data_IF_029556278267
#
_entry.id   IF_029556278267
#
_cell.length_a   1.000
_cell.length_b   1.000
_cell.length_c   1.000
_cell.angle_alpha   90.00
_cell.angle_beta   90.00
_cell.angle_gamma   90.00
#
_symmetry.space_group_name_H-M   'P 1'
#
loop_
_entity.id
_entity.type
_entity.pdbx_description
1 polymer ?
#
# COMPACT_ATOMS: atom_id res chain seq x y z
N UNK A 1 7.59 22.72 35.60
CA UNK A 1 6.18 22.92 34.65
C UNK A 1 6.52 22.26 33.43
N UNK A 2 6.16 20.85 33.54
CA UNK A 2 6.70 20.36 31.82
C UNK A 2 5.50 20.81 30.88
N UNK A 3 5.90 21.34 30.20
CA UNK A 3 4.60 21.49 29.23
C UNK A 3 4.73 20.49 28.12
N UNK A 4 3.66 19.71 28.35
CA UNK A 4 3.10 18.38 27.75
C UNK A 4 2.63 18.86 26.53
N UNK A 5 3.62 19.13 25.24
CA UNK A 5 2.79 19.49 24.08
C UNK A 5 1.70 18.97 23.32
N UNK A 6 0.41 19.88 23.68
CA UNK A 6 -0.72 19.43 22.73
C UNK A 6 -1.08 18.67 21.50
N UNK A 7 -0.12 17.95 21.11
CA UNK A 7 -0.39 16.69 19.93
C UNK A 7 -1.91 17.21 19.71
N UNK A 8 -2.15 17.82 18.35
CA UNK A 8 -3.57 17.63 17.76
C UNK A 8 -4.05 16.32 17.89
N UNK A 9 -5.23 15.58 18.01
CA UNK A 9 -5.48 14.97 18.18
C UNK A 9 -6.38 14.75 16.61
N UNK A 10 -5.83 13.47 16.16
CA UNK A 10 -6.69 13.42 14.85
C UNK A 10 -7.97 13.31 14.91
N UNK A 11 -8.47 13.75 13.83
CA UNK A 11 -9.86 13.45 13.35
C UNK A 11 -10.25 12.20 12.03
N UNK A 12 -11.47 11.65 12.25
CA UNK A 12 -11.51 10.44 11.38
C UNK A 12 -12.81 10.99 10.52
N UNK A 13 -13.20 12.13 11.08
CA UNK A 13 -14.31 12.86 9.99
C UNK A 13 -14.13 14.66 10.06
N UNK A 14 -14.44 15.28 9.28
CA UNK A 14 -14.89 16.72 9.46
C UNK A 14 -15.94 17.51 8.64
N UNK A 15 -16.81 18.29 9.27
CA UNK A 15 -18.04 18.83 9.23
C UNK A 15 -17.65 20.47 7.78
N UNK A 16 -17.84 20.01 7.08
CA UNK A 16 -17.62 21.16 6.10
C UNK A 16 -18.42 22.73 6.57
N UNK A 17 -16.88 23.59 6.53
CA UNK A 17 -17.62 25.06 6.90
C UNK A 17 -17.89 26.27 6.02
N UNK A 18 -18.34 27.19 5.90
CA UNK A 18 -18.62 28.39 4.79
C UNK A 18 -16.96 29.13 4.62
N UNK A 19 -16.74 28.88 3.70
CA UNK A 19 -15.31 28.69 2.88
C UNK A 19 -14.39 27.65 2.59
N UNK A 20 -14.29 26.78 3.56
CA UNK A 20 -13.80 25.58 3.26
C UNK A 20 -13.43 25.29 1.94
N UNK A 21 -12.28 24.43 1.47
CA UNK A 21 -12.08 23.81 0.32
C UNK A 21 -11.05 23.05 0.59
N UNK A 22 -10.84 21.39 -0.34
CA UNK A 22 -10.71 20.44 0.12
C UNK A 22 -8.92 20.75 0.27
N UNK A 23 -8.26 21.70 -0.47
CA UNK A 23 -6.76 21.92 -0.28
C UNK A 23 -6.78 22.16 1.30
N UNK A 24 -6.94 23.77 1.91
CA UNK A 24 -7.54 24.58 2.84
C UNK A 24 -7.85 23.06 4.36
N UNK A 25 -8.68 21.90 3.89
CA UNK A 25 -9.16 21.62 5.20
C UNK A 25 -7.78 20.25 4.84
N UNK A 26 -7.39 19.60 4.26
CA UNK A 26 -6.11 19.08 3.81
C UNK A 26 -5.20 19.07 4.73
N UNK A 27 -4.87 21.09 5.11
CA UNK A 27 -3.50 21.70 5.29
C UNK A 27 -4.00 21.76 7.15
N UNK A 28 -4.97 21.28 7.82
CA UNK A 28 -4.94 21.23 8.77
C UNK A 28 -4.15 19.89 9.54
N UNK A 29 -3.57 20.25 10.76
CA UNK A 29 -2.59 18.92 11.55
C UNK A 29 -3.45 18.21 11.96
N UNK A 30 -4.80 17.94 12.70
CA UNK A 30 -5.69 17.42 12.77
C UNK A 30 -6.04 16.24 11.56
N UNK A 31 -6.48 17.57 10.19
CA UNK A 31 -6.84 15.86 9.48
C UNK A 31 -5.43 15.51 8.70
N UNK A 32 -4.65 16.16 7.08
CA UNK A 32 -3.49 15.29 6.93
C UNK A 32 -1.81 16.15 7.57
N UNK A 33 -1.89 17.43 7.77
CA UNK A 33 -1.10 18.64 7.75
C UNK A 33 0.06 18.61 6.44
N UNK A 34 -0.72 18.02 5.16
CA UNK A 34 -0.36 18.78 3.92
C UNK A 34 -1.44 18.70 3.14
N UNK A 35 -1.26 20.31 2.89
CA UNK A 35 -2.67 20.77 1.63
C UNK A 35 -2.57 19.81 0.30
N UNK A 36 -1.35 19.12 0.03
CA UNK A 36 -0.83 18.64 -1.18
C UNK A 36 -1.64 17.26 -0.82
N UNK A 37 -2.52 16.91 0.03
CA UNK A 37 -2.93 15.20 -0.01
C UNK A 37 -4.43 15.52 0.14
N UNK A 38 -5.20 16.57 -0.77
CA UNK A 38 -6.81 16.67 -0.87
C UNK A 38 -7.11 16.10 -1.18
N UNK A 39 -6.63 14.73 -2.60
CA UNK A 39 -6.75 14.26 -3.75
C UNK A 39 -7.02 12.75 -2.86
N UNK A 40 -6.22 12.73 -1.56
CA UNK A 40 -7.09 11.20 -0.58
C UNK A 40 -8.37 11.76 -0.30
N UNK A 41 -8.73 12.90 0.41
CA UNK A 41 -9.77 13.40 0.77
C UNK A 41 -10.95 13.04 -0.33
N UNK A 42 -10.99 13.79 -1.36
CA UNK A 42 -11.52 13.61 -2.52
C UNK A 42 -11.88 12.28 -2.84
N UNK A 43 -10.89 11.40 -3.41
CA UNK A 43 -11.10 9.76 -3.38
C UNK A 43 -11.84 9.30 -2.56
N UNK A 44 -11.29 9.54 -0.63
CA UNK A 44 -12.45 9.14 0.23
C UNK A 44 -13.88 9.56 -0.22
N UNK A 45 -13.93 10.21 -0.42
CA UNK A 45 -15.31 11.26 -0.36
C UNK A 45 -16.09 11.33 -1.97
N UNK A 46 -15.54 10.33 -2.91
CA UNK A 46 -16.13 10.51 -3.86
C UNK A 46 -17.47 10.31 -4.29
N UNK A 47 -18.43 9.71 -3.57
CA UNK A 47 -19.59 8.80 -3.49
C UNK A 47 -20.63 10.48 -3.15
N UNK A 48 -19.97 11.31 -2.55
CA UNK A 48 -20.68 12.19 -1.92
C UNK A 48 -20.29 13.62 -2.63
N UNK A 49 -18.81 13.97 -3.64
CA UNK A 49 -18.22 15.08 -4.42
C UNK A 49 -18.33 14.41 -5.24
N UNK A 50 -18.67 15.46 -6.46
CA UNK A 50 -18.76 15.37 -7.69
C UNK A 50 -17.70 15.97 -8.68
N UNK A 51 -17.05 17.43 -7.89
CA UNK A 51 -16.34 18.03 -8.13
C UNK A 51 -15.72 18.43 -7.27
N UNK A 52 -14.33 18.41 -6.91
CA UNK A 52 -13.11 18.65 -6.43
C UNK A 52 -13.34 20.25 -5.80
N UNK A 53 -13.80 21.03 -6.75
CA UNK A 53 -13.90 22.08 -6.35
C UNK A 53 -15.41 22.84 -5.77
N UNK A 54 -16.21 21.75 -5.50
CA UNK A 54 -17.70 21.94 -4.88
C UNK A 54 -17.77 21.37 -4.07
N UNK A 55 -17.51 21.76 -2.29
CA UNK A 55 -18.03 21.38 -1.17
C UNK A 55 -18.94 22.25 -0.91
N UNK A 56 -20.06 21.94 0.23
CA UNK A 56 -20.80 22.35 0.72
C UNK A 56 -20.85 22.53 2.19
N UNK A 57 -21.06 23.46 2.76
CA UNK A 57 -21.24 23.82 4.48
C UNK A 57 -22.25 22.35 4.45
N UNK A 58 -21.86 22.07 5.94
CA UNK A 58 -22.47 20.49 6.93
C UNK A 58 -22.61 19.35 5.88
N UNK A 59 -21.67 19.31 5.01
CA UNK A 59 -21.03 18.22 4.22
C UNK A 59 -20.25 17.70 5.37
N UNK A 60 -20.35 16.04 5.59
CA UNK A 60 -19.32 15.08 6.27
C UNK A 60 -18.18 14.51 5.35
N UNK A 61 -17.36 15.28 5.64
CA UNK A 61 -16.32 14.46 4.82
C UNK A 61 -15.51 13.25 5.84
N UNK A 62 -15.12 12.30 5.14
CA UNK A 62 -14.06 11.19 5.73
C UNK A 62 -13.06 11.22 5.51
N UNK A 63 -11.82 11.08 6.68
CA UNK A 63 -10.42 11.21 6.10
C UNK A 63 -9.91 9.87 5.81
N UNK A 64 -8.95 9.70 5.12
CA UNK A 64 -8.51 8.29 4.90
C UNK A 64 -7.32 8.36 5.57
N UNK A 65 -6.96 7.17 6.41
CA UNK A 65 -5.99 6.90 7.21
C UNK A 65 -5.43 6.04 7.02
N UNK A 66 -6.13 4.81 5.95
CA UNK A 66 -5.18 3.64 5.70
C UNK A 66 -4.42 3.89 4.37
N UNK A 67 -4.48 5.04 3.67
CA UNK A 67 -3.48 5.34 2.47
C UNK A 67 -2.32 5.31 2.66
N UNK A 68 -1.61 4.41 1.78
CA UNK A 68 0.06 3.91 2.05
C UNK A 68 0.95 5.04 1.03
N UNK A 69 1.89 4.89 1.55
CA UNK A 69 3.09 5.78 1.07
C UNK A 69 2.96 6.38 -0.33
N UNK A 70 2.46 5.25 -1.20
CA UNK A 70 2.50 5.01 -2.63
C UNK A 70 1.14 6.21 -2.98
N UNK A 71 0.65 5.78 -2.46
CA UNK A 71 -1.65 6.79 -2.64
C UNK A 71 -1.10 8.08 -2.72
N UNK A 72 -0.40 8.20 -0.91
CA UNK A 72 -0.10 9.67 -0.59
C UNK A 72 0.85 9.72 -1.58
N UNK A 73 2.02 9.93 -2.43
CA UNK A 73 2.67 9.91 -3.51
C UNK A 73 1.52 10.68 -4.53
N UNK A 74 0.99 9.22 -5.02
CA UNK A 74 0.09 9.88 -6.14
C UNK A 74 -0.68 11.06 -5.94
N UNK A 75 -1.33 10.88 -4.40
CA UNK A 75 -2.09 12.58 -4.54
C UNK A 75 -1.53 13.71 -4.53
N UNK A 76 -0.44 13.47 -4.05
CA UNK A 76 0.62 14.77 -3.87
C UNK A 76 0.82 14.92 -5.67
N UNK A 77 1.21 14.13 -5.98
CA UNK A 77 1.95 14.18 -7.77
C UNK A 77 0.67 14.98 -8.68
N UNK A 78 -0.52 14.57 -8.17
CA UNK A 78 -1.80 15.10 -8.89
C UNK A 78 -2.18 16.72 -8.28
N UNK A 79 -2.24 16.68 -7.23
CA UNK A 79 -2.42 18.08 -6.60
C UNK A 79 -1.45 19.06 -6.82
N UNK A 80 0.41 18.60 -7.51
CA UNK A 80 1.14 19.78 -8.27
C UNK A 80 0.58 19.43 -9.63
N UNK A 81 -0.07 18.39 -9.96
CA UNK A 81 0.22 18.62 -11.76
C UNK A 81 -1.56 19.11 -12.41
N UNK A 82 -2.44 19.06 -11.74
CA UNK A 82 -3.90 19.23 -11.91
C UNK A 82 -3.75 20.49 -12.42
N UNK A 83 -3.15 21.65 -12.53
CA UNK A 83 -3.30 22.73 -13.15
C UNK A 83 -4.42 23.72 -11.87
N UNK A 84 -4.78 24.52 -12.55
CA UNK A 84 -5.40 26.14 -11.91
C UNK A 84 -7.03 25.35 -11.61
N UNK A 85 -7.88 25.83 -10.11
CA UNK A 85 -8.65 25.45 -9.60
C UNK A 85 -9.75 26.53 -10.36
N UNK A 86 -10.73 25.85 -11.26
CA UNK A 86 -11.53 26.36 -12.42
C UNK A 86 -13.22 25.44 -11.57
N UNK A 87 -13.77 26.77 -11.95
CA UNK A 87 -15.24 26.03 -11.28
C UNK A 87 -16.00 25.66 -12.38
N UNK A 88 -16.99 24.67 -12.50
CA UNK A 88 -17.93 24.83 -13.01
C UNK A 88 -17.97 23.21 -14.01
N UNK A 89 -16.87 22.31 -14.37
CA UNK A 89 -16.96 20.86 -14.55
C UNK A 89 -15.66 20.13 -13.79
N UNK A 90 -15.78 18.71 -13.62
CA UNK A 90 -15.18 17.96 -12.87
C UNK A 90 -13.99 17.72 -14.11
N UNK A 91 -12.80 18.45 -13.38
CA UNK A 91 -11.85 18.21 -14.45
C UNK A 91 -11.12 16.78 -15.19
N UNK A 92 -11.18 16.45 -16.29
CA UNK A 92 -10.53 15.39 -17.04
C UNK A 92 -9.59 14.78 -15.72
N UNK A 93 -8.51 16.14 -15.23
CA UNK A 93 -7.37 15.37 -14.83
C UNK A 93 -7.75 14.62 -13.16
N UNK A 94 -9.09 14.67 -12.54
CA UNK A 94 -9.06 14.64 -11.76
C UNK A 94 -9.98 12.95 -11.43
N UNK A 95 -10.85 12.88 -12.70
CA UNK A 95 -11.21 11.42 -12.94
C UNK A 95 -9.89 10.54 -13.60
N UNK A 96 -9.15 11.39 -14.23
CA UNK A 96 -8.18 9.77 -14.82
C UNK A 96 -7.35 9.72 -13.26
N UNK A 97 -6.93 10.86 -12.21
CA UNK A 97 -6.55 10.55 -11.04
C UNK A 97 -7.50 9.32 -10.51
N UNK A 98 -9.01 9.67 -10.34
CA UNK A 98 -9.53 8.48 -9.45
C UNK A 98 -9.58 7.33 -10.50
N UNK A 99 -9.40 7.13 -11.43
CA UNK A 99 -9.46 5.59 -12.48
C UNK A 99 -7.99 5.29 -12.02
N UNK A 100 -7.06 6.30 -12.36
CA UNK A 100 -5.86 5.81 -12.11
C UNK A 100 -5.51 5.17 -10.18
N UNK A 101 -6.08 5.96 -9.38
CA UNK A 101 -5.89 5.65 -8.16
C UNK A 101 -6.83 4.13 -7.79
N UNK A 102 -7.86 4.34 -8.27
CA UNK A 102 -8.35 2.78 -8.19
C UNK A 102 -7.81 2.05 -8.82
N UNK A 103 -7.28 1.96 -10.13
CA UNK A 103 -6.05 0.46 -10.51
C UNK A 103 -5.20 0.62 -10.07
N UNK A 104 -4.37 0.87 -9.46
CA UNK A 104 -3.30 1.18 -8.49
C UNK A 104 -3.92 0.14 -7.44
N UNK A 105 -4.75 0.62 -6.65
CA UNK A 105 -5.77 -0.07 -5.04
C UNK A 105 -5.66 -1.18 -5.77
N UNK A 106 -5.99 -1.76 -7.17
CA UNK A 106 -6.29 -2.99 -7.50
C UNK A 106 -5.38 -3.87 -7.37
N UNK A 107 -4.12 -3.54 -7.76
CA UNK A 107 -2.57 -4.44 -8.38
C UNK A 107 -2.15 -4.35 -7.07
N UNK A 108 -1.99 -3.43 -5.83
CA UNK A 108 -1.92 -3.70 -4.47
C UNK A 108 -2.46 -4.31 -3.52
N UNK A 109 -3.55 -4.26 -4.12
CA UNK A 109 -4.57 -5.72 -3.03
C UNK A 109 -4.35 -6.90 -3.83
N UNK A 110 -3.90 -6.90 -5.27
CA UNK A 110 -3.53 -8.60 -5.50
C UNK A 110 -2.35 -8.80 -5.12
N UNK A 111 -1.20 -8.17 -5.30
CA UNK A 111 0.30 -8.11 -4.85
C UNK A 111 0.19 -8.42 -3.15
N UNK A 112 -0.42 -8.17 -2.31
CA UNK A 112 -0.40 -8.35 -0.99
C UNK A 112 -1.39 -9.62 -0.81
N UNK A 113 -2.19 -10.50 -1.67
CA UNK A 113 -2.37 -11.38 -1.80
C UNK A 113 -1.56 -12.43 -1.94
N UNK A 114 -0.65 -11.85 -2.93
CA UNK A 114 0.31 -12.83 -3.44
C UNK A 114 1.44 -12.92 -2.40
N UNK A 115 1.90 -12.09 -1.61
CA UNK A 115 2.70 -11.77 -0.68
C UNK A 115 1.83 -12.64 0.95
N UNK A 116 0.79 -12.86 0.68
CA UNK A 116 0.39 -13.32 2.40
C UNK A 116 0.12 -15.30 1.68
N UNK A 117 -0.11 -15.41 0.48
CA UNK A 117 0.02 -16.84 0.26
C UNK A 117 1.36 -17.28 0.12
N UNK A 118 2.60 -16.41 -0.17
CA UNK A 118 3.79 -17.22 0.25
C UNK A 118 4.31 -17.03 1.30
N UNK A 119 3.40 -16.29 2.29
CA UNK A 119 3.47 -16.65 4.03
C UNK A 119 3.17 -17.66 4.22
N UNK A 120 1.96 -18.44 3.51
CA UNK A 120 1.22 -19.26 3.96
C UNK A 120 2.19 -20.45 3.49
N UNK A 121 2.79 -20.90 2.11
CA UNK A 121 3.30 -21.60 1.85
C UNK A 121 4.81 -21.85 2.59
N UNK A 122 5.28 -20.58 2.97
CA UNK A 122 6.39 -21.19 4.31
C UNK A 122 6.15 -21.53 5.36
N UNK A 123 5.34 -21.07 5.36
CA UNK A 123 4.38 -22.09 6.71
C UNK A 123 4.36 -23.26 6.72
N UNK A 124 4.07 -24.29 5.31
CA UNK A 124 3.69 -25.13 5.38
C UNK A 124 5.19 -25.87 5.13
N UNK A 125 6.23 -25.16 4.31
CA UNK A 125 7.54 -25.97 4.18
C UNK A 125 8.07 -25.96 5.57
N UNK A 126 8.03 -24.71 6.60
CA UNK A 126 9.05 -24.81 7.83
C UNK A 126 8.21 -26.61 8.46
N UNK A 127 6.76 -26.80 8.43
CA UNK A 127 6.19 -27.32 8.97
C UNK A 127 6.46 -28.90 8.49
N UNK A 128 7.01 -29.08 7.27
CA UNK A 128 7.32 -30.29 6.45
C UNK A 128 9.13 -29.92 6.56
N UNK A 129 9.54 -29.22 7.45
CA UNK A 129 11.07 -29.24 7.78
C UNK A 129 11.93 -29.13 6.23
N UNK A 130 11.22 -28.57 5.13
CA UNK A 130 11.17 -28.81 3.92
C UNK A 130 12.17 -26.72 3.63
N UNK A 131 12.62 -26.26 4.22
CA UNK A 131 12.87 -24.98 4.30
C UNK A 131 14.61 -24.34 3.41
N UNK A 132 14.08 -24.31 2.04
CA UNK A 132 15.75 -24.07 1.57
C UNK A 132 16.23 -22.34 1.89
N UNK A 133 17.89 -22.24 1.63
CA UNK A 133 18.22 -20.74 1.29
C UNK A 133 18.06 -20.29 -0.21
N UNK A 134 17.79 -19.16 -0.56
CA UNK A 134 18.49 -18.92 -1.90
C UNK A 134 19.09 -17.61 -2.32
N UNK A 135 19.66 -17.96 -3.32
CA UNK A 135 19.95 -16.76 -3.50
C UNK A 135 19.31 -15.48 -4.70
N UNK A 136 18.85 -14.03 -4.04
CA UNK A 136 18.69 -13.36 -4.61
C UNK A 136 19.24 -11.88 -4.52
N UNK A 137 18.70 -11.14 -5.83
CA UNK A 137 19.76 -9.63 -6.20
C UNK A 137 19.23 -8.77 -5.04
N UNK A 138 18.34 -8.74 -4.65
CA UNK A 138 17.46 -8.13 -3.76
C UNK A 138 17.90 -8.04 -2.45
N UNK A 139 19.01 -9.53 -2.39
CA UNK A 139 19.17 -8.68 -0.92
C UNK A 139 20.54 -9.26 -0.52
N UNK A 140 21.20 -8.77 -2.24
CA UNK A 140 23.06 -8.24 -1.78
C UNK A 140 23.67 -9.62 -2.50
N UNK A 141 23.07 -10.79 -3.43
CA UNK A 141 23.77 -11.47 -3.78
C UNK A 141 23.82 -12.95 -2.96
N UNK A 142 24.08 -12.46 -1.23
CA UNK A 142 24.28 -13.79 -0.78
C UNK A 142 23.04 -14.93 -0.33
N UNK A 143 22.76 -15.97 -0.13
CA UNK A 143 21.92 -17.12 0.22
C UNK A 143 21.72 -17.01 1.42
N UNK A 144 20.16 -16.68 1.25
CA UNK A 144 19.39 -15.83 2.47
C UNK A 144 18.13 -16.63 3.08
N UNK A 145 17.49 -16.85 3.86
CA UNK A 145 15.93 -17.87 4.04
C UNK A 145 15.19 -16.81 3.42
N UNK A 146 13.92 -17.78 3.38
CA UNK A 146 12.91 -17.47 2.82
C UNK A 146 11.76 -16.56 3.84
N UNK A 147 12.20 -17.15 4.81
CA UNK A 147 11.56 -15.58 5.51
C UNK A 147 11.96 -14.27 5.59
N UNK A 148 13.39 -14.12 5.16
CA UNK A 148 14.24 -12.44 5.04
C UNK A 148 13.69 -12.30 3.84
N UNK A 149 13.05 -13.21 2.35
CA UNK A 149 13.10 -12.80 1.23
C UNK A 149 11.82 -12.37 1.56
N UNK A 150 10.26 -13.01 2.11
CA UNK A 150 8.99 -12.91 2.73
C UNK A 150 8.81 -11.29 3.52
N UNK A 151 10.07 -10.81 3.94
CA UNK A 151 10.37 -9.91 4.77
C UNK A 151 10.36 -8.19 3.67
N UNK A 152 11.63 -9.05 2.97
CA UNK A 152 11.83 -8.02 1.89
C UNK A 152 10.60 -7.89 1.07
N UNK A 153 10.16 -8.76 1.04
CA UNK A 153 8.75 -8.85 -0.01
C UNK A 153 7.50 -7.65 0.54
N UNK A 154 7.36 -8.01 1.72
CA UNK A 154 6.39 -7.17 2.71
C UNK A 154 7.29 -5.10 2.29
N UNK A 155 7.78 -5.22 2.65
CA UNK A 155 8.95 -3.92 2.88
C UNK A 155 8.85 -3.14 1.43
N UNK A 156 9.00 -4.46 0.02
CA UNK A 156 8.61 -3.62 -1.61
C UNK A 156 7.34 -3.45 -1.54
N UNK A 157 6.31 -3.83 -0.69
CA UNK A 157 4.97 -3.87 -0.89
C UNK A 157 4.44 -2.69 -0.13
N UNK A 158 5.46 -2.06 0.86
CA UNK A 158 4.70 -0.91 1.78
C UNK A 158 5.33 0.84 0.87
N UNK A 159 6.32 0.15 0.24
CA UNK A 159 7.41 1.42 -0.46
C UNK A 159 6.04 1.20 -1.75
N UNK A 160 5.53 0.81 -2.40
CA UNK A 160 4.78 0.43 -3.67
C UNK A 160 5.77 -0.32 -4.57
N UNK A 161 6.59 -0.76 -4.29
CA UNK A 161 7.92 -1.56 -5.46
C UNK A 161 7.28 -3.12 -5.47
N UNK A 162 6.11 -2.39 -6.25
CA UNK A 162 4.73 -4.17 -6.30
C UNK A 162 5.34 -4.80 -7.05
N UNK A 163 5.96 -4.48 -8.38
CA UNK A 163 6.99 -5.65 -9.39
C UNK A 163 7.70 -6.34 -8.35
N UNK A 164 8.89 -5.63 -8.18
CA UNK A 164 9.97 -6.28 -7.12
C UNK A 164 9.10 -7.33 -5.58
N UNK A 165 8.32 -6.60 -5.00
CA UNK A 165 7.19 -7.15 -3.87
C UNK A 165 6.49 -8.49 -4.41
N UNK A 166 6.33 -8.52 -5.80
CA UNK A 166 5.31 -9.90 -6.43
C UNK A 166 6.42 -10.79 -7.21
N UNK A 167 7.68 -10.38 -7.45
CA UNK A 167 8.74 -11.05 -7.52
C UNK A 167 9.42 -12.22 -6.79
N UNK A 168 9.44 -11.42 -4.80
CA UNK A 168 9.96 -11.87 -4.33
C UNK A 168 8.93 -12.43 -4.03
N UNK A 169 8.24 -12.64 -3.38
CA UNK A 169 6.84 -13.27 -3.07
C UNK A 169 6.76 -14.92 -3.64
N UNK A 170 6.58 -14.21 -5.08
CA UNK A 170 6.67 -15.30 -5.77
C UNK A 170 7.89 -16.72 -5.96
N UNK A 171 8.56 -15.78 -6.34
CA UNK A 171 10.08 -16.90 -5.72
C UNK A 171 9.94 -17.84 -4.31
N UNK A 172 9.34 -16.89 -3.20
CA UNK A 172 9.31 -17.37 -1.96
C UNK A 172 8.63 -18.68 -1.91
N UNK A 173 7.23 -18.75 -2.49
CA UNK A 173 6.30 -19.57 -2.77
C UNK A 173 6.68 -20.91 -3.59
N UNK A 174 7.25 -20.81 -4.66
CA UNK A 174 8.16 -21.28 -5.38
C UNK A 174 8.72 -22.19 -5.06
N UNK A 175 9.99 -21.75 -3.84
CA UNK A 175 10.66 -22.48 -3.43
C UNK A 175 9.96 -23.52 -2.44
N UNK A 176 9.16 -22.38 -1.66
CA UNK A 176 8.41 -23.48 -0.47
C UNK A 176 7.55 -24.77 -0.81
N UNK A 177 7.05 -24.87 -2.14
CA UNK A 177 6.33 -25.97 -2.86
C UNK A 177 7.43 -26.67 -3.26
N UNK A 178 8.55 -26.36 -3.83
CA UNK A 178 9.58 -27.53 -4.41
C UNK A 178 10.07 -28.08 -3.47
N UNK A 179 10.71 -27.13 -2.03
CA UNK A 179 10.64 -27.81 -1.27
C UNK A 179 10.02 -29.09 -0.44
N UNK A 180 8.74 -28.85 0.03
CA UNK A 180 7.82 -29.54 0.71
C UNK A 180 7.59 -30.65 -0.65
N UNK A 181 8.12 -30.68 -2.11
CA UNK A 181 7.79 -31.55 -2.85
C UNK A 181 9.35 -32.71 -3.25
N UNK A 182 10.28 -31.64 -2.88
CA UNK A 182 11.58 -32.72 -2.72
C UNK A 182 11.21 -33.31 -1.29
N UNK A 183 11.22 -33.17 -0.17
CA UNK A 183 11.01 -33.73 1.13
C UNK A 183 9.77 -34.90 1.19
N UNK A 184 8.88 -34.81 -0.04
CA UNK A 184 8.18 -35.79 -0.01
C UNK A 184 8.48 -36.89 -0.79
N UNK A 185 9.28 -36.19 -1.93
CA UNK A 185 9.90 -37.13 -2.99
C UNK A 185 11.03 -38.95 -1.86
N UNK A 186 11.63 -37.85 -1.13
CA UNK A 186 12.97 -38.22 -0.55
C UNK A 186 12.99 -38.92 0.63
N UNK A 187 11.35 -39.23 0.91
CA UNK A 187 10.72 -39.76 2.30
C UNK A 187 11.10 -41.18 2.32
N UNK A 188 11.57 -41.72 1.06
CA UNK A 188 11.35 -43.39 1.08
C UNK A 188 13.21 -43.46 0.73
N UNK A 189 13.90 -42.69 -0.03
CA UNK A 189 15.90 -42.72 0.10
C UNK A 189 16.13 -43.36 1.19
N UNK A 190 17.00 -44.53 0.88
CA UNK A 190 17.63 -44.84 1.84
C UNK A 190 19.45 -44.52 1.04
N UNK A 191 20.03 -44.28 2.26
CA UNK A 191 21.39 -44.14 2.19
C UNK A 191 22.28 -45.05 1.62
N UNK A 192 22.89 -44.33 0.50
CA UNK A 192 23.75 -45.65 0.03
C UNK A 192 25.81 -45.05 -0.32
N UNK A 193 25.81 -45.97 0.84
CA UNK A 193 27.32 -45.54 1.01
C UNK A 193 28.22 -46.92 0.43
N UNK A 194 28.90 -46.23 -0.38
CA UNK A 194 30.21 -46.72 -1.62
C UNK A 194 31.07 -47.41 -1.03
#
# INVERSE_FOLDING_TARGET
MSDSDGQPSLINRYIVQAGDHLWGISSQQQVYGDPYQWPLLFKRNRGEIEDADLIYPGQVLHIDRDANEHQIQQAIDHAKTRGAWSLGVTETSDLEYLAKAQSSQVIHQEVEQVVARAGDDLGRARLAGAVWRMVDLSTGGSAVSLDELLRVAGQKLQTGDLDEAMRIALRVSEASILGIEQAQSQSRARPSYN
#
